data_IF_360228040983
#
_entry.id   IF_360228040983
#
_cell.length_a   1.000
_cell.length_b   1.000
_cell.length_c   1.000
_cell.angle_alpha   90.00
_cell.angle_beta   90.00
_cell.angle_gamma   90.00
#
_symmetry.space_group_name_H-M   'P 1'
#
loop_
_entity.id
_entity.type
_entity.pdbx_description
1 polymer ?
#
# COMPACT_ATOMS: atom_id res chain seq x y z
N UNK A 1 -5.01 9.98 -24.91
CA UNK A 1 -5.82 8.96 -24.46
C UNK A 1 -5.23 8.31 -22.86
N UNK A 2 -6.31 9.47 -22.13
CA UNK A 2 -6.35 9.45 -20.96
C UNK A 2 -7.69 9.42 -20.16
N UNK A 3 -8.33 8.40 -21.04
CA UNK A 3 -9.97 8.32 -20.70
C UNK A 3 -10.49 7.60 -19.42
N UNK A 4 -9.56 7.09 -19.09
CA UNK A 4 -10.46 5.95 -18.16
C UNK A 4 -9.68 6.21 -16.47
N UNK A 5 -10.28 6.89 -15.83
CA UNK A 5 -9.96 6.49 -14.41
C UNK A 5 -9.67 5.75 -13.69
N UNK A 6 -9.71 4.47 -14.19
CA UNK A 6 -9.23 2.94 -13.60
C UNK A 6 -7.63 2.95 -13.91
N UNK A 7 -7.45 3.51 -14.99
CA UNK A 7 -5.85 3.38 -15.35
C UNK A 7 -4.70 4.72 -14.57
N UNK A 8 -5.74 5.52 -13.64
CA UNK A 8 -4.87 6.88 -13.01
C UNK A 8 -4.15 6.37 -12.25
N UNK A 9 -2.83 6.67 -12.60
CA UNK A 9 -1.96 6.72 -10.87
C UNK A 9 -2.00 8.16 -10.13
N UNK A 10 -2.67 8.37 -9.11
CA UNK A 10 -2.91 9.27 -8.01
C UNK A 10 -1.76 9.27 -6.74
N UNK A 11 -1.31 10.61 -6.73
CA UNK A 11 -0.43 10.56 -5.25
C UNK A 11 -1.27 11.32 -4.85
N UNK A 12 -1.13 11.03 -3.95
CA UNK A 12 -1.57 12.43 -2.24
C UNK A 12 -0.45 11.90 -1.32
N UNK A 13 0.56 13.36 -1.33
CA UNK A 13 1.80 13.66 -0.34
C UNK A 13 1.12 14.54 0.80
N UNK A 14 1.14 14.55 2.18
CA UNK A 14 1.16 15.37 3.01
C UNK A 14 2.69 15.60 3.46
N UNK A 15 3.48 14.93 3.96
CA UNK A 15 4.49 14.35 4.46
C UNK A 15 5.81 13.35 3.56
N UNK A 16 6.79 13.89 3.45
CA UNK A 16 8.01 12.65 3.12
C UNK A 16 7.95 11.80 3.77
N UNK A 17 7.94 10.29 2.91
CA UNK A 17 7.80 8.81 4.28
C UNK A 17 8.88 8.03 3.11
N UNK A 18 9.53 7.39 4.21
CA UNK A 18 10.49 6.07 3.36
C UNK A 18 10.65 5.45 4.14
N UNK A 19 9.72 4.00 4.00
CA UNK A 19 9.32 2.93 4.59
C UNK A 19 10.16 1.44 3.70
N UNK A 20 11.04 0.46 4.61
CA UNK A 20 11.16 -0.71 3.98
C UNK A 20 10.17 -1.50 4.08
N UNK A 21 9.96 -2.36 3.13
CA UNK A 21 9.00 -3.49 3.29
C UNK A 21 9.26 -5.09 3.02
N UNK A 22 8.75 -6.13 3.25
CA UNK A 22 8.98 -7.45 3.09
C UNK A 22 8.16 -7.64 1.88
N UNK A 23 8.94 -7.61 0.50
CA UNK A 23 8.19 -8.20 -0.81
C UNK A 23 7.16 -8.84 -0.76
N UNK A 24 8.03 -10.30 -0.11
CA UNK A 24 6.53 -11.38 0.01
C UNK A 24 5.19 -10.93 0.76
N UNK A 25 4.94 -10.07 1.54
CA UNK A 25 3.88 -10.06 1.74
C UNK A 25 3.16 -9.20 0.68
N UNK A 26 3.49 -8.28 -0.06
CA UNK A 26 2.76 -7.58 -1.10
C UNK A 26 2.59 -8.62 -2.08
N UNK A 27 3.32 -9.43 -2.19
CA UNK A 27 2.87 -10.55 -3.50
C UNK A 27 1.51 -11.44 -2.63
N UNK A 28 1.78 -11.65 -1.48
CA UNK A 28 0.26 -12.07 -0.88
C UNK A 28 -0.74 -11.00 -1.23
N UNK A 29 -0.56 -9.36 -1.15
CA UNK A 29 -1.38 -8.51 -0.94
C UNK A 29 -2.19 -9.05 -2.30
N UNK A 30 -1.67 -9.14 -3.44
CA UNK A 30 -1.87 -8.44 -4.79
C UNK A 30 -2.91 -10.15 -5.35
N UNK A 31 -3.27 -11.09 -4.75
CA UNK A 31 -4.17 -12.05 -4.95
C UNK A 31 -5.31 -11.78 -4.69
N UNK A 32 -5.39 -10.64 -3.68
CA UNK A 32 -6.84 -9.48 -3.75
C UNK A 32 -7.12 -8.75 -5.08
N UNK A 33 -6.37 -8.38 -5.96
CA UNK A 33 -6.85 -7.97 -6.96
C UNK A 33 -7.48 -8.18 -8.29
N UNK A 34 -8.38 -9.53 -8.17
CA UNK A 34 -9.48 -9.69 -8.65
C UNK A 34 -10.76 -9.19 -8.40
N UNK A 35 -10.35 -8.44 -6.84
CA UNK A 35 -11.75 -7.89 -5.90
C UNK A 35 -11.93 -6.14 -6.21
N UNK A 36 -10.80 -5.84 -6.87
CA UNK A 36 -11.01 -4.36 -7.15
C UNK A 36 -10.36 -3.32 -8.93
N UNK A 37 -10.50 -3.02 -9.35
CA UNK A 37 -9.84 -2.73 -10.64
C UNK A 37 -8.34 -1.74 -10.00
N UNK A 38 -8.49 -1.09 -9.08
CA UNK A 38 -7.68 -0.29 -8.25
C UNK A 38 -7.58 -0.57 -6.85
N UNK A 39 -6.05 -0.21 -6.51
CA UNK A 39 -5.96 -0.62 -5.16
C UNK A 39 -5.37 0.85 -4.85
N UNK A 40 -5.29 0.78 -3.26
CA UNK A 40 -5.13 2.49 -2.16
C UNK A 40 -4.12 1.69 -1.64
N UNK A 41 -2.90 2.36 -1.67
CA UNK A 41 -1.77 2.44 -0.06
C UNK A 41 -1.47 3.51 0.50
N UNK A 42 -1.96 3.41 1.48
CA UNK A 42 -1.94 4.32 3.00
C UNK A 42 -0.44 4.16 3.70
N UNK A 43 0.31 4.93 3.43
CA UNK A 43 1.51 4.95 3.91
C UNK A 43 1.73 5.87 5.03
N UNK A 44 2.81 5.68 6.16
CA UNK A 44 2.63 6.76 7.36
C UNK A 44 3.77 5.81 8.16
N UNK A 45 4.68 6.69 8.75
CA UNK A 45 5.86 6.59 9.67
C UNK A 45 5.50 5.95 11.15
N UNK A 46 4.13 6.32 11.57
CA UNK A 46 4.05 6.06 12.73
C UNK A 46 2.70 4.99 12.71
N UNK A 47 2.03 4.54 11.38
CA UNK A 47 0.88 3.14 11.24
C UNK A 47 1.76 2.25 10.19
N UNK A 48 1.10 0.66 9.93
CA UNK A 48 1.48 -0.20 9.04
C UNK A 48 0.96 0.71 7.33
N UNK A 49 1.81 0.28 6.73
CA UNK A 49 1.17 0.04 5.46
C UNK A 49 -0.15 -0.21 5.51
N UNK A 50 -1.27 0.33 4.93
CA UNK A 50 -2.57 -0.36 4.20
C UNK A 50 -2.55 -0.56 2.99
N UNK A 51 -2.68 -1.62 2.62
CA UNK A 51 -3.28 -1.99 1.34
C UNK A 51 -4.91 -2.51 0.94
N UNK A 52 -5.51 -1.48 0.26
CA UNK A 52 -7.15 -1.29 0.34
C UNK A 52 -7.86 -1.70 -0.82
N UNK A 53 -8.16 -2.40 -1.38
CA UNK A 53 -9.14 -2.84 -2.42
C UNK A 53 -10.67 -2.65 -1.54
N UNK A 54 -11.49 -2.02 -2.61
CA UNK A 54 -12.35 -1.76 -2.70
C UNK A 54 -13.55 -2.76 -3.18
N UNK A 55 -14.62 -3.51 -2.49
CA UNK A 55 -15.16 -4.46 -3.36
C UNK A 55 -16.82 -3.61 -3.36
N UNK A 56 -16.80 -3.23 -4.50
CA UNK A 56 -17.62 -2.49 -4.88
C UNK A 56 -18.26 -2.20 -4.17
N UNK A 57 -19.69 -2.09 -3.87
CA UNK A 57 -20.83 -1.49 -2.66
C UNK A 57 -20.49 -2.26 -1.09
N UNK A 58 -20.25 -3.25 -1.81
CA UNK A 58 -19.93 -4.55 -0.24
C UNK A 58 -19.16 -3.89 0.91
N UNK A 59 -18.18 -3.06 0.68
CA UNK A 59 -16.89 -2.84 1.66
C UNK A 59 -15.77 -2.54 0.83
N UNK A 60 -14.68 -2.91 2.13
CA UNK A 60 -13.09 -3.15 1.47
C UNK A 60 -12.63 -4.15 2.38
N UNK A 61 -11.49 -4.67 1.87
CA UNK A 61 -10.30 -5.45 2.07
C UNK A 61 -9.34 -5.10 2.58
N UNK A 62 -8.57 -4.76 3.57
CA UNK A 62 -7.35 -4.10 3.80
C UNK A 62 -6.84 -5.08 4.56
N UNK A 63 -5.07 -5.16 3.95
CA UNK A 63 -4.24 -5.49 4.67
C UNK A 63 -3.50 -4.64 5.52
N UNK A 64 -2.82 -4.70 6.72
CA UNK A 64 -1.64 -4.26 7.55
C UNK A 64 -0.28 -4.91 6.98
N UNK A 65 0.30 -4.12 7.27
CA UNK A 65 1.96 -4.38 7.01
C UNK A 65 2.98 -3.84 7.47
N UNK A 66 3.52 -3.99 8.67
CA UNK A 66 4.04 -3.50 9.36
C UNK A 66 5.45 -3.01 8.66
N UNK A 67 6.25 -2.08 8.77
CA UNK A 67 7.41 -2.01 7.98
C UNK A 67 8.47 -2.59 8.65
N UNK A 68 9.67 -2.92 8.14
CA UNK A 68 10.70 -3.53 8.31
C UNK A 68 11.73 -2.26 8.98
N UNK A 69 11.76 -2.50 10.19
CA UNK A 69 13.09 -2.33 11.05
C UNK A 69 13.95 -2.20 10.81
N UNK A 70 14.96 -1.69 10.22
CA UNK A 70 16.22 -1.80 10.06
C UNK A 70 16.75 -1.26 11.26
N UNK A 71 17.55 -2.45 11.64
CA UNK A 71 18.05 -2.40 12.84
C UNK A 71 19.29 -1.53 12.42
N UNK A 72 19.03 0.04 12.55
CA UNK A 72 20.71 0.85 12.56
C UNK A 72 21.48 0.35 13.67
N UNK A 73 22.19 -0.56 13.21
CA UNK A 73 24.15 -0.54 13.69
C UNK A 73 24.03 0.90 13.09
N UNK A 74 24.46 1.55 14.41
CA UNK A 74 24.87 2.54 14.71
C UNK A 74 26.45 2.16 15.04
N UNK A 75 27.48 2.88 13.96
CA UNK A 75 28.65 2.36 14.89
C UNK A 75 29.67 1.51 14.39
N UNK A 76 30.40 1.64 13.04
CA UNK A 76 31.89 1.72 13.78
C UNK A 76 32.47 2.63 12.65
#
# INVERSE_FOLDING_TARGET
NVDKEEEAVTIEMNEPVQLTFALRYLNFFTKATPLSPTVTLSMSADVPLVVEYKIADMGHLKYYLAPKIEDQQEGS
#
